data_IF_323443636211
#
_entry.id   IF_323443636211
#
_cell.length_a   1.000
_cell.length_b   1.000
_cell.length_c   1.000
_cell.angle_alpha   90.00
_cell.angle_beta   90.00
_cell.angle_gamma   90.00
#
_symmetry.space_group_name_H-M   'P 1'
#
loop_
_entity.id
_entity.type
_entity.pdbx_description
1 polymer ?
#
# COMPACT_ATOMS: atom_id res chain seq x y z
N UNK A 1 4.51 -14.50 -0.43
CA UNK A 1 5.02 -12.84 -0.22
C UNK A 1 3.97 -11.40 0.10
N UNK A 2 4.20 -11.05 1.14
CA UNK A 2 3.05 -10.11 1.45
C UNK A 2 3.70 -8.82 1.05
N UNK A 3 3.34 -8.06 0.20
CA UNK A 3 2.94 -6.16 -0.72
C UNK A 3 2.56 -5.80 0.27
N UNK A 4 1.70 -4.52 -0.35
CA UNK A 4 0.65 -3.80 0.01
C UNK A 4 0.47 -3.20 -1.34
N UNK A 5 -0.48 -2.47 -1.92
CA UNK A 5 -1.04 -1.55 -2.54
C UNK A 5 -0.47 -0.17 -2.63
N UNK A 6 0.67 -0.21 -1.51
CA UNK A 6 1.93 0.91 -2.07
C UNK A 6 3.03 0.18 -2.45
N UNK A 7 3.12 -1.53 -2.77
CA UNK A 7 4.04 -2.01 -3.79
C UNK A 7 3.53 -1.37 -5.45
N UNK A 8 2.72 -0.73 -5.32
CA UNK A 8 2.34 -0.78 -6.97
C UNK A 8 1.92 1.54 -6.82
N UNK A 9 1.67 1.76 -5.95
CA UNK A 9 1.41 3.60 -6.32
C UNK A 9 2.52 3.85 -4.73
N UNK A 10 2.92 5.34 -5.10
CA UNK A 10 3.04 5.67 -3.76
C UNK A 10 2.43 6.68 -3.06
N UNK A 11 2.79 6.58 -1.68
CA UNK A 11 1.87 7.49 -0.46
C UNK A 11 2.49 8.26 -0.19
N UNK A 12 1.95 9.64 0.04
CA UNK A 12 2.68 11.04 0.82
C UNK A 12 3.27 10.68 2.16
N UNK A 13 4.69 10.85 2.34
CA UNK A 13 5.29 10.45 4.22
C UNK A 13 5.09 9.23 4.11
N UNK A 14 5.30 7.95 3.40
CA UNK A 14 5.36 6.22 3.71
C UNK A 14 6.57 6.04 2.49
N UNK A 15 7.12 7.00 2.28
CA UNK A 15 8.49 6.32 0.86
C UNK A 15 9.24 5.42 1.76
N UNK A 16 9.87 4.91 2.84
CA UNK A 16 10.49 4.27 2.82
C UNK A 16 9.58 2.68 2.59
N UNK A 17 8.08 2.97 3.46
CA UNK A 17 7.17 2.13 3.47
C UNK A 17 7.03 1.43 2.02
N UNK A 18 6.69 2.19 1.29
CA UNK A 18 6.47 2.13 0.17
C UNK A 18 7.22 1.90 -0.76
N UNK A 19 9.01 2.38 -1.26
CA UNK A 19 10.26 1.45 -1.74
C UNK A 19 10.17 0.28 -0.88
N UNK A 20 10.23 -0.08 0.62
CA UNK A 20 10.40 -1.66 1.03
C UNK A 20 9.11 -2.46 0.09
N UNK A 21 7.67 -2.49 -0.61
CA UNK A 21 6.82 -3.37 -1.01
C UNK A 21 6.87 -2.93 -2.79
N UNK A 22 7.79 -2.10 -2.90
CA UNK A 22 8.11 -1.91 -4.68
C UNK A 22 9.30 -2.78 -4.62
N UNK A 23 9.62 -3.14 -3.81
CA UNK A 23 11.43 -4.02 -4.26
C UNK A 23 11.05 -5.70 -3.77
N UNK A 24 9.95 -5.93 -2.56
CA UNK A 24 8.87 -7.27 -2.81
C UNK A 24 8.12 -7.21 -4.17
N UNK A 25 7.52 -6.42 -4.71
CA UNK A 25 7.05 -6.60 -6.06
C UNK A 25 8.23 -7.07 -7.19
N UNK A 26 8.92 -6.75 -7.26
CA UNK A 26 10.29 -6.98 -8.04
C UNK A 26 10.37 -7.93 -7.51
N UNK A 27 10.91 -8.31 -6.70
CA UNK A 27 11.53 -9.46 -6.20
C UNK A 27 10.96 -10.70 -6.55
N UNK A 28 9.57 -10.25 -6.36
CA UNK A 28 8.79 -11.73 -6.21
C UNK A 28 9.13 -11.96 -8.33
N UNK A 29 8.56 -10.79 -8.67
CA UNK A 29 8.69 -11.40 -10.64
C UNK A 29 10.00 -12.21 -10.59
N UNK A 30 11.15 -11.98 -10.03
CA UNK A 30 12.35 -12.74 -10.13
C UNK A 30 12.22 -14.07 -9.86
N UNK A 31 11.38 -14.40 -8.77
CA UNK A 31 11.10 -15.49 -7.87
C UNK A 31 10.15 -16.41 -9.46
N UNK A 32 9.70 -15.95 -9.54
CA UNK A 32 8.08 -16.41 -10.17
C UNK A 32 9.27 -17.09 -11.52
N UNK A 33 9.97 -16.26 -12.39
CA UNK A 33 10.49 -17.08 -13.57
C UNK A 33 11.61 -17.97 -13.18
N UNK A 34 12.56 -17.60 -12.06
CA UNK A 34 13.27 -18.36 -11.19
C UNK A 34 12.82 -19.76 -10.86
N UNK A 35 11.77 -19.87 -10.38
CA UNK A 35 11.12 -21.06 -9.35
C UNK A 35 10.36 -21.90 -10.26
N UNK A 36 9.80 -21.46 -11.51
CA UNK A 36 9.25 -22.01 -12.54
C UNK A 36 9.77 -23.37 -12.96
N UNK A 37 11.07 -23.78 -13.42
CA UNK A 37 11.53 -25.15 -13.58
C UNK A 37 11.89 -26.14 -12.25
N UNK A 38 11.81 -25.24 -10.87
CA UNK A 38 11.36 -26.32 -9.74
C UNK A 38 9.86 -26.42 -9.29
N UNK A 39 8.85 -26.26 -10.00
CA UNK A 39 7.44 -26.16 -9.64
C UNK A 39 7.09 -25.15 -8.44
N UNK A 40 8.20 -24.07 -8.11
CA UNK A 40 7.77 -23.56 -7.16
C UNK A 40 6.37 -22.42 -7.34
N UNK A 41 5.87 -22.19 -6.99
CA UNK A 41 4.29 -21.41 -6.98
C UNK A 41 4.67 -20.21 -6.15
N UNK A 42 4.74 -19.16 -6.81
CA UNK A 42 4.63 -17.57 -6.34
C UNK A 42 3.43 -16.90 -5.87
N UNK A 43 3.27 -16.08 -4.82
CA UNK A 43 2.07 -15.30 -4.58
C UNK A 43 2.13 -14.17 -3.88
N UNK A 44 2.25 -12.75 -4.51
CA UNK A 44 2.05 -11.73 -4.23
C UNK A 44 0.53 -11.85 -3.64
N UNK A 45 0.52 -11.39 -2.34
CA UNK A 45 -0.86 -10.38 -1.29
C UNK A 45 -0.53 -9.47 -1.85
N UNK A 46 -0.81 -8.69 -2.26
CA UNK A 46 -1.39 -6.93 -2.62
C UNK A 46 -2.81 -6.51 -1.04
N UNK A 47 -2.41 -6.28 -0.08
CA UNK A 47 -3.73 -6.07 1.06
C UNK A 47 -3.75 -4.52 0.83
N UNK A 48 -5.42 -3.83 0.88
CA UNK A 48 -5.40 -2.74 1.35
C UNK A 48 -5.24 -2.09 2.25
N UNK A 49 -6.36 -1.40 3.22
CA UNK A 49 -6.71 -0.66 4.14
C UNK A 49 -7.14 -2.18 4.82
N UNK A 50 -6.64 -2.45 6.31
CA UNK A 50 -6.86 -3.20 7.45
C UNK A 50 -6.52 -2.77 8.79
N UNK A 51 -7.36 -2.94 9.26
CA UNK A 51 -7.66 -2.62 11.19
C UNK A 51 -6.61 -3.73 11.75
N UNK A 52 -5.50 -3.31 11.12
CA UNK A 52 -3.95 -4.24 11.55
C UNK A 52 -3.02 -3.30 13.06
N UNK A 53 -3.58 -2.26 13.35
CA UNK A 53 -3.08 -1.67 14.34
C UNK A 53 -1.66 -1.27 14.47
N UNK A 54 -1.22 -1.08 13.22
CA UNK A 54 0.39 -0.93 12.76
C UNK A 54 0.31 0.45 13.06
N UNK A 55 -0.35 1.23 13.08
CA UNK A 55 -0.11 2.83 13.63
C UNK A 55 0.69 2.80 14.97
N UNK A 56 0.04 2.04 15.75
CA UNK A 56 0.97 2.01 17.12
C UNK A 56 2.31 1.56 17.07
N UNK A 57 2.92 1.06 16.13
CA UNK A 57 4.14 0.74 15.92
C UNK A 57 4.87 1.34 14.91
N UNK A 58 4.24 2.45 14.00
CA UNK A 58 5.36 3.04 13.07
C UNK A 58 6.11 4.36 13.63
N UNK A 59 7.04 4.23 13.23
CA UNK A 59 8.34 5.42 13.42
C UNK A 59 7.95 6.47 12.81
N UNK A 60 8.34 7.12 13.77
CA UNK A 60 8.25 8.86 12.99
C UNK A 60 9.63 9.65 12.89
N UNK A 61 9.87 10.52 11.92
CA UNK A 61 10.81 10.76 11.81
C UNK A 61 11.36 11.95 13.20
N UNK A 62 12.34 11.53 13.47
CA UNK A 62 12.60 12.68 14.37
C UNK A 62 13.06 14.22 14.71
N UNK A 63 13.06 14.54 13.39
CA UNK A 63 12.80 15.90 12.58
C UNK A 63 11.95 16.63 12.48
N UNK A 64 10.84 15.56 12.24
CA UNK A 64 9.36 16.23 12.08
C UNK A 64 8.64 16.61 13.03
N UNK A 65 8.97 17.61 13.50
CA UNK A 65 8.54 18.50 14.67
C UNK A 65 7.45 19.84 13.98
N UNK A 66 6.42 21.04 14.43
CA UNK A 66 5.82 21.83 14.64
C UNK A 66 6.49 22.85 13.71
N UNK A 67 7.68 22.75 13.98
CA UNK A 67 8.06 23.99 12.92
C UNK A 67 8.83 23.47 11.76
N UNK A 68 8.83 22.12 11.53
CA UNK A 68 8.69 21.47 9.54
C UNK A 68 8.17 22.17 9.20
N UNK A 69 8.88 22.46 7.78
CA UNK A 69 7.71 22.93 6.96
C UNK A 69 7.29 21.95 6.15
N UNK A 70 7.30 20.63 6.55
CA UNK A 70 6.33 19.76 6.25
C UNK A 70 5.88 19.06 7.46
N UNK A 71 5.54 20.06 8.31
CA UNK A 71 4.44 19.62 9.39
C UNK A 71 2.96 19.74 9.39
N UNK A 72 2.27 20.45 8.69
CA UNK A 72 1.10 20.86 8.32
C UNK A 72 0.94 19.31 7.00
N UNK A 73 1.80 19.49 5.96
CA UNK A 73 1.10 18.08 5.04
C UNK A 73 1.47 16.93 5.26
N UNK A 74 2.34 16.45 6.69
CA UNK A 74 2.46 15.34 7.34
C UNK A 74 1.58 15.17 7.92
N UNK A 75 0.87 15.71 9.00
CA UNK A 75 -0.03 15.94 10.06
C UNK A 75 -1.63 15.42 8.93
N UNK A 76 -1.83 16.35 7.75
CA UNK A 76 -3.06 15.81 7.21
C UNK A 76 -2.99 14.42 6.34
N UNK A 77 -1.81 13.93 5.70
CA UNK A 77 -1.27 12.58 5.81
C UNK A 77 -1.66 11.38 6.30
N UNK A 78 -0.72 11.56 7.66
CA UNK A 78 -0.62 10.75 8.88
C UNK A 78 -2.93 10.62 9.73
N UNK A 79 -3.68 11.78 9.56
CA UNK A 79 -4.66 11.65 9.93
C UNK A 79 -5.42 10.58 8.76
N UNK A 80 -4.98 11.23 7.54
CA UNK A 80 -5.71 10.29 6.46
C UNK A 80 -5.77 9.01 6.27
N UNK A 81 -4.33 8.58 6.86
CA UNK A 81 -3.61 7.34 7.12
C UNK A 81 -4.04 6.45 7.85
N UNK A 82 -3.98 7.47 9.31
CA UNK A 82 -4.62 6.71 10.49
C UNK A 82 -6.29 6.21 10.26
N UNK A 83 -7.01 7.20 9.69
CA UNK A 83 -8.21 7.23 9.43
C UNK A 83 -8.70 5.80 8.68
N UNK A 84 -8.40 5.78 7.10
CA UNK A 84 -8.79 4.93 6.24
C UNK A 84 -7.78 3.52 6.76
N UNK A 85 -6.62 3.35 7.89
CA UNK A 85 -6.34 1.78 8.39
C UNK A 85 -7.83 1.41 9.38
N UNK A 86 -7.85 2.67 10.30
CA UNK A 86 -9.15 2.34 11.38
C UNK A 86 -10.24 1.68 10.58
N UNK A 87 -10.55 2.26 9.78
CA UNK A 87 -11.77 2.00 8.52
C UNK A 87 -11.82 0.63 7.92
N UNK A 88 -10.95 0.66 8.26
CA UNK A 88 -10.35 -0.75 6.79
C UNK A 88 -10.94 -2.06 7.16
N UNK A 89 -10.50 -2.99 6.63
CA UNK A 89 -11.00 -4.55 5.99
C UNK A 89 -10.57 -4.83 7.77
N UNK A 90 -11.70 -6.06 8.39
CA UNK A 90 -11.30 -7.14 9.23
C UNK A 90 -9.54 -7.83 8.85
N UNK A 91 -8.73 -7.89 9.81
CA UNK A 91 -7.57 -8.75 9.45
C UNK A 91 -7.64 -10.29 9.02
N UNK A 92 -8.63 -11.01 9.74
CA UNK A 92 -9.57 -12.26 9.86
C UNK A 92 -9.77 -12.45 7.93
N UNK A 93 -10.73 -11.70 7.44
CA UNK A 93 -10.90 -11.61 6.19
C UNK A 93 -10.27 -11.70 5.42
N UNK A 94 -9.20 -10.77 5.49
CA UNK A 94 -7.57 -11.20 5.08
C UNK A 94 -6.99 -12.68 5.11
N UNK A 95 -6.77 -12.89 6.10
CA UNK A 95 -6.74 -14.37 6.34
C UNK A 95 -7.58 -15.09 5.64
N UNK A 96 -8.69 -15.60 5.63
CA UNK A 96 -9.40 -16.29 5.23
C UNK A 96 -9.37 -16.53 3.66
N UNK A 97 -9.20 -15.10 3.19
CA UNK A 97 -9.15 -14.93 1.65
C UNK A 97 -8.09 -15.66 0.92
N UNK A 98 -6.54 -15.36 1.75
CA UNK A 98 -5.81 -16.13 1.75
C UNK A 98 -5.13 -17.75 1.70
N UNK A 99 -5.92 -18.16 3.29
CA UNK A 99 -5.87 -19.60 3.25
C UNK A 99 -7.08 -20.14 1.92
N UNK A 100 -7.75 -19.68 1.72
CA UNK A 100 -8.22 -20.10 0.11
C UNK A 100 -8.08 -20.01 -0.58
N UNK A 101 -7.13 -19.04 -0.86
CA UNK A 101 -6.29 -19.02 -2.24
C UNK A 101 -5.64 -20.36 -2.06
N UNK A 102 -4.47 -20.64 -1.18
CA UNK A 102 -3.76 -21.47 -1.21
C UNK A 102 -4.26 -22.75 -1.16
N UNK A 103 -5.49 -23.22 -1.27
CA UNK A 103 -5.92 -24.46 -0.96
C UNK A 103 -6.02 -24.90 -2.82
N UNK A 104 -5.83 -23.59 -3.29
CA UNK A 104 -5.96 -24.33 -4.74
C UNK A 104 -4.69 -25.13 -5.28
N UNK A 105 -5.10 -25.84 -6.78
CA UNK A 105 -3.92 -26.41 -7.00
C UNK A 105 -3.04 -25.39 -8.11
N UNK A 106 -3.53 -24.23 -8.37
CA UNK A 106 -2.91 -23.28 -9.19
C UNK A 106 -2.92 -22.07 -8.55
N UNK A 107 -2.34 -21.24 -7.65
CA UNK A 107 -2.65 -20.51 -6.99
C UNK A 107 -1.94 -18.56 -8.43
N UNK A 108 -2.47 -17.85 -8.19
CA UNK A 108 -1.98 -16.51 -8.52
C UNK A 108 -1.39 -16.28 -8.39
N UNK A 109 -0.23 -15.58 -9.55
CA UNK A 109 0.55 -14.47 -9.12
C UNK A 109 0.45 -13.50 -8.19
N UNK A 110 -0.49 -12.64 -8.21
CA UNK A 110 -1.27 -11.62 -7.41
C UNK A 110 -2.70 -12.17 -6.88
N UNK A 111 -2.27 -11.41 -5.87
CA UNK A 111 -3.72 -11.53 -4.91
C UNK A 111 -3.94 -10.03 -4.28
N UNK A 112 -4.59 -9.33 -4.40
CA UNK A 112 -4.97 -8.33 -4.18
C UNK A 112 -6.48 -7.94 -3.31
N UNK A 113 -6.56 -7.78 -2.13
CA UNK A 113 -7.24 -7.68 -1.08
C UNK A 113 -7.73 -6.28 -0.52
N UNK A 114 -8.41 -5.45 -1.08
CA UNK A 114 -8.58 -4.25 -0.77
C UNK A 114 -9.72 -3.87 -1.10
N UNK A 115 -10.57 -2.77 -0.85
CA UNK A 115 -11.61 -2.17 -1.31
C UNK A 115 -11.76 -1.98 -2.64
N UNK A 116 -13.03 -1.54 -3.17
CA UNK A 116 -13.28 -0.90 -4.53
C UNK A 116 -12.83 -0.28 -4.76
N UNK A 117 -12.73 1.19 -4.65
CA UNK A 117 -11.70 2.77 -4.29
C UNK A 117 -10.15 2.43 -4.47
N UNK A 118 -9.69 1.35 -4.15
CA UNK A 118 -8.09 1.01 -4.00
C UNK A 118 -8.17 0.15 -5.10
N UNK A 119 -8.82 -0.32 -5.21
CA UNK A 119 -9.02 -1.43 -6.41
C UNK A 119 -8.74 -0.12 -7.62
N UNK A 120 -9.84 0.32 -7.78
CA UNK A 120 -9.76 1.60 -8.97
C UNK A 120 -8.45 2.13 -8.75
N UNK A 121 -8.27 2.69 -7.77
CA UNK A 121 -6.68 3.80 -7.58
C UNK A 121 -5.98 2.98 -8.75
N UNK A 122 -5.79 1.61 -8.17
CA UNK A 122 -4.08 1.43 -8.54
C UNK A 122 -4.29 0.86 -10.07
N UNK A 123 -5.43 0.18 -10.90
CA UNK A 123 -5.53 0.70 -12.04
C UNK A 123 -5.95 1.68 -12.81
N UNK A 124 -6.24 3.26 -12.12
CA UNK A 124 -5.98 4.02 -13.00
C UNK A 124 -4.60 4.85 -12.95
N UNK A 125 -4.13 4.34 -11.44
CA UNK A 125 -2.29 4.74 -11.70
C UNK A 125 -1.53 4.38 -12.60
N UNK A 126 -1.88 2.94 -13.11
CA UNK A 126 -0.96 2.35 -14.41
C UNK A 126 -1.21 2.81 -15.72
N UNK A 127 -2.21 3.82 -16.07
CA UNK A 127 -2.34 4.50 -17.49
C UNK A 127 -2.62 5.95 -17.15
N UNK A 128 -2.30 7.05 -15.87
CA UNK A 128 -2.11 8.00 -16.10
C UNK A 128 -0.43 8.28 -15.83
N UNK A 129 -0.42 9.66 -16.63
CA UNK A 129 0.62 9.96 -16.54
C UNK A 129 0.90 10.16 -14.47
N UNK A 130 2.67 10.23 -14.45
CA UNK A 130 2.72 10.46 -13.20
C UNK A 130 2.71 11.71 -12.38
N UNK A 131 3.03 12.63 -13.52
CA UNK A 131 2.26 13.80 -12.46
C UNK A 131 0.79 14.16 -12.39
N UNK A 132 -0.18 13.41 -13.00
CA UNK A 132 -1.36 13.60 -12.70
C UNK A 132 -1.79 12.29 -11.61
N UNK A 133 -1.05 11.36 -11.58
CA UNK A 133 -1.38 9.98 -10.86
C UNK A 133 -0.76 11.20 -9.14
N UNK A 134 0.42 11.75 -9.16
CA UNK A 134 1.12 12.20 -7.94
C UNK A 134 -0.03 13.71 -7.52
N UNK A 135 -0.53 14.18 -8.11
CA UNK A 135 -1.49 15.45 -8.43
C UNK A 135 -3.12 14.61 -7.34
N UNK A 136 -3.19 13.81 -8.39
CA UNK A 136 -4.23 12.80 -7.36
C UNK A 136 -4.46 12.11 -6.18
N UNK A 137 -3.14 11.26 -5.60
CA UNK A 137 -2.69 10.99 -4.47
C UNK A 137 -2.74 12.17 -3.50
N UNK A 138 -1.80 13.27 -4.27
CA UNK A 138 -1.57 14.21 -3.15
C UNK A 138 -3.02 15.31 -2.53
N UNK A 139 -3.94 15.17 -3.67
CA UNK A 139 -5.66 15.92 -3.19
C UNK A 139 -6.07 14.96 -2.19
N UNK A 140 -5.95 13.82 -2.52
CA UNK A 140 -6.23 12.37 -1.55
C UNK A 140 -5.60 13.07 -0.07
N UNK A 141 -4.17 12.70 -0.20
CA UNK A 141 -4.25 12.87 1.38
C UNK A 141 -3.58 13.96 2.02
N UNK A 142 -3.98 15.30 1.33
CA UNK A 142 -3.14 16.48 2.12
C UNK A 142 -4.38 17.46 1.50
N UNK A 143 -4.98 17.93 2.79
CA UNK A 143 -6.14 19.46 2.37
C UNK A 143 -5.15 19.79 2.24
N UNK A 144 -5.85 20.83 1.35
CA UNK A 144 -5.97 22.68 0.97
C UNK A 144 -5.46 23.30 2.54
N UNK A 145 -4.20 23.58 2.65
CA UNK A 145 -4.26 24.61 4.00
C UNK A 145 -5.08 26.09 3.58
N UNK A 146 -5.87 25.92 4.33
CA UNK A 146 -6.92 27.54 4.50
C UNK A 146 -5.77 28.35 4.59
N UNK A 147 -5.61 29.60 3.83
CA UNK A 147 -4.75 30.86 3.80
C UNK A 147 -5.51 31.53 4.91
N UNK A 148 -4.65 31.57 6.23
CA UNK A 148 -5.05 32.59 7.21
C UNK A 148 -4.90 33.67 6.79
#
# INVERSE_FOLDING_TARGET
MFSSINGLLGVPFQNAYTASKHAIEGYAECLLMEGKPFGIQVMLVEPGDHRSGSDAYRPHAKAMTDASPYAWEYKCATEKIHHDETNGSDPDVLGRKIARTLKKKKIPFRKRIASADQHLAVYVHRFLPAKVNAAILRSYYIRKKDRA
#
